data_IF_184247616006
#
_entry.id   IF_184247616006
#
_cell.length_a   1.000
_cell.length_b   1.000
_cell.length_c   1.000
_cell.angle_alpha   90.00
_cell.angle_beta   90.00
_cell.angle_gamma   90.00
#
_symmetry.space_group_name_H-M   'P 1'
#
loop_
_entity.id
_entity.type
_entity.pdbx_description
1 polymer ?
#
# COMPACT_ATOMS: atom_id res chain seq x y z
N UNK A 1 8.83 38.55 26.61
CA UNK A 1 8.88 36.92 25.25
C UNK A 1 8.31 36.08 25.88
N UNK A 2 6.90 35.79 24.93
CA UNK A 2 6.53 34.65 25.21
C UNK A 2 6.60 33.28 24.45
N UNK A 3 6.84 32.32 25.72
CA UNK A 3 7.42 31.28 25.76
C UNK A 3 6.24 30.19 24.49
N UNK A 4 6.69 30.73 23.15
CA UNK A 4 5.88 29.67 22.36
C UNK A 4 5.71 28.25 22.35
N UNK A 5 4.59 28.40 22.87
CA UNK A 5 3.94 26.54 22.96
C UNK A 5 4.24 26.36 21.82
N UNK A 6 4.90 25.07 21.84
CA UNK A 6 4.79 23.77 20.93
C UNK A 6 3.39 23.55 20.33
N UNK A 7 3.05 24.37 18.91
CA UNK A 7 2.00 23.83 18.14
C UNK A 7 2.58 22.44 17.85
N UNK A 8 1.05 21.67 17.85
CA UNK A 8 1.31 20.10 16.72
C UNK A 8 2.00 20.16 15.52
N UNK A 9 1.24 21.49 14.94
CA UNK A 9 2.60 21.40 13.69
C UNK A 9 3.82 21.48 13.64
N UNK A 10 4.09 22.12 14.82
CA UNK A 10 5.74 22.04 14.64
C UNK A 10 6.32 20.49 15.24
N UNK A 11 5.57 19.96 16.38
CA UNK A 11 5.72 18.36 16.37
C UNK A 11 5.76 17.57 15.24
N UNK A 12 5.06 18.16 14.53
CA UNK A 12 4.82 16.93 13.14
C UNK A 12 6.09 17.54 12.23
N UNK A 13 6.01 18.49 12.20
CA UNK A 13 7.37 18.82 11.27
C UNK A 13 8.71 17.99 11.65
N UNK A 14 9.19 18.08 13.31
CA UNK A 14 10.18 17.77 13.61
C UNK A 14 9.79 16.42 13.39
N UNK A 15 9.35 15.48 13.59
CA UNK A 15 8.90 13.81 13.31
C UNK A 15 8.95 13.81 11.74
N UNK A 16 8.45 14.47 10.66
CA UNK A 16 8.72 14.42 9.49
C UNK A 16 10.26 14.72 9.16
N UNK A 17 11.25 15.72 9.72
CA UNK A 17 12.84 15.86 9.56
C UNK A 17 13.66 14.77 10.36
N UNK A 18 13.10 14.23 11.39
CA UNK A 18 13.66 12.92 12.05
C UNK A 18 13.45 11.85 11.73
N UNK A 19 12.42 11.27 10.91
CA UNK A 19 12.08 10.11 10.54
C UNK A 19 10.90 9.85 9.50
N UNK A 20 10.95 11.27 8.55
CA UNK A 20 10.29 11.47 7.56
C UNK A 20 8.68 10.78 7.58
N UNK A 21 8.12 10.19 6.50
CA UNK A 21 7.08 10.45 6.54
C UNK A 21 6.31 9.28 7.04
N UNK A 22 7.74 7.93 7.50
CA UNK A 22 6.59 6.90 8.44
C UNK A 22 6.51 6.98 9.61
N UNK A 23 7.24 8.60 10.29
CA UNK A 23 6.98 8.91 11.58
C UNK A 23 6.57 9.47 12.10
N UNK A 24 6.01 10.40 10.67
CA UNK A 24 4.71 11.50 11.24
C UNK A 24 3.57 10.65 11.10
N UNK A 25 3.57 9.52 10.23
CA UNK A 25 2.13 8.78 10.32
C UNK A 25 1.96 7.94 11.43
N UNK A 26 2.89 7.29 12.16
CA UNK A 26 3.02 6.50 13.30
C UNK A 26 2.96 8.29 14.62
N UNK A 27 3.01 8.91 14.27
CA UNK A 27 2.49 9.85 15.21
C UNK A 27 1.11 10.46 15.04
N UNK A 28 0.72 10.38 14.06
CA UNK A 28 -1.07 10.43 13.45
C UNK A 28 -1.79 10.01 13.88
N UNK A 29 -1.31 8.21 13.95
CA UNK A 29 -2.22 7.31 14.42
C UNK A 29 -2.04 6.83 15.60
N UNK A 30 -1.31 7.13 16.49
CA UNK A 30 -1.24 7.50 18.13
C UNK A 30 -1.78 8.48 18.85
N UNK A 31 -2.31 9.50 18.03
CA UNK A 31 -3.01 10.59 18.48
C UNK A 31 -4.16 10.76 17.61
N UNK A 32 -4.80 9.64 17.21
CA UNK A 32 -6.02 9.37 16.67
C UNK A 32 -6.15 10.32 15.27
N UNK A 33 -5.54 10.91 14.47
CA UNK A 33 -5.47 12.06 13.43
C UNK A 33 -5.80 10.96 12.65
N UNK A 34 -5.47 9.91 12.18
CA UNK A 34 -5.97 8.71 11.24
C UNK A 34 -7.40 8.39 11.15
N UNK A 35 -8.43 9.24 10.73
CA UNK A 35 -9.55 9.60 10.86
C UNK A 35 -9.83 7.68 9.76
N UNK A 36 -11.23 7.57 10.16
CA UNK A 36 -11.71 5.89 9.96
C UNK A 36 -11.57 5.88 8.58
N UNK A 37 -10.94 4.44 8.46
CA UNK A 37 -11.44 3.84 6.69
C UNK A 37 -12.72 3.85 6.59
N UNK A 38 -12.99 4.63 5.61
CA UNK A 38 -14.15 4.44 4.72
C UNK A 38 -14.36 3.33 3.68
N UNK A 39 -14.73 2.64 3.62
CA UNK A 39 -14.84 1.58 2.39
C UNK A 39 -15.42 2.26 1.64
N UNK A 40 -16.70 2.83 1.44
CA UNK A 40 -17.25 3.42 0.31
C UNK A 40 -17.37 4.97 0.25
N UNK A 41 -18.02 5.23 -1.20
CA UNK A 41 -17.98 6.79 -1.44
C UNK A 41 -18.83 7.55 -0.59
N UNK A 42 -18.75 8.20 -0.27
CA UNK A 42 -19.65 9.72 0.46
C UNK A 42 -21.24 9.71 -0.37
N UNK A 43 -21.84 9.54 -0.06
CA UNK A 43 -23.69 9.71 -0.35
C UNK A 43 -23.82 11.28 0.19
N UNK A 44 -23.21 12.69 -0.56
CA UNK A 44 -23.47 13.69 -0.06
C UNK A 44 -25.07 14.29 -0.51
N UNK A 45 -25.81 15.17 -0.12
CA UNK A 45 -27.05 15.71 -0.27
C UNK A 45 -27.02 17.00 0.40
N UNK A 46 -28.09 17.48 -0.18
CA UNK A 46 -27.96 19.01 0.55
C UNK A 46 -27.31 20.06 -0.20
N UNK A 47 -27.65 21.27 -0.39
CA UNK A 47 -26.55 22.85 -0.70
C UNK A 47 -27.30 23.89 -0.01
N UNK A 48 -26.95 24.37 0.57
CA UNK A 48 -26.64 25.88 1.14
C UNK A 48 -26.41 26.85 0.44
N UNK A 49 -27.83 27.22 -0.37
CA UNK A 49 -27.66 28.52 -1.09
C UNK A 49 -26.68 29.52 -0.76
N UNK A 50 -26.28 30.43 -1.95
CA UNK A 50 -25.34 31.55 -1.65
C UNK A 50 -23.90 31.31 -1.12
N UNK A 51 -23.52 29.77 -0.77
CA UNK A 51 -22.29 29.60 -0.28
C UNK A 51 -21.28 29.49 -1.42
N UNK A 52 -20.31 30.11 -0.88
CA UNK A 52 -19.01 30.55 -1.87
C UNK A 52 -17.96 29.25 -1.10
N UNK A 53 -17.47 28.37 -1.97
CA UNK A 53 -16.24 27.21 -1.32
C UNK A 53 -15.06 27.67 -2.02
N UNK A 54 -13.44 27.99 -1.14
CA UNK A 54 -12.16 27.88 -1.76
C UNK A 54 -11.57 26.50 -1.47
N UNK A 55 -10.90 25.51 -1.85
CA UNK A 55 -10.54 24.30 -1.84
C UNK A 55 -8.74 24.97 -2.11
N UNK A 56 -7.98 24.31 -1.03
CA UNK A 56 -6.78 25.21 -1.02
C UNK A 56 -5.75 23.54 -1.07
N UNK A 57 -5.61 23.34 -2.20
CA UNK A 57 -4.91 21.61 -3.13
C UNK A 57 -5.46 20.85 -4.23
N UNK A 58 -4.95 20.62 -4.95
CA UNK A 58 -5.36 20.05 -6.49
C UNK A 58 -4.79 18.52 -6.38
N UNK A 59 -4.69 18.57 -5.04
CA UNK A 59 -4.24 16.62 -4.94
C UNK A 59 -5.77 16.21 -4.64
N UNK A 60 -5.86 14.30 -4.72
CA UNK A 60 -6.92 13.84 -4.63
C UNK A 60 -7.75 14.10 -3.61
N UNK A 61 -7.54 14.60 -2.27
CA UNK A 61 -8.52 15.04 -1.12
C UNK A 61 -9.15 16.41 -2.07
N UNK A 62 -8.46 17.42 -2.22
CA UNK A 62 -8.94 19.28 -2.80
C UNK A 62 -9.97 18.47 -4.27
N UNK A 63 -9.22 17.79 -4.74
CA UNK A 63 -10.24 17.11 -6.22
C UNK A 63 -11.75 16.45 -5.96
N UNK A 64 -11.47 15.78 -4.99
CA UNK A 64 -12.52 15.16 -4.51
C UNK A 64 -13.59 15.29 -4.19
N UNK A 65 -13.51 16.62 -3.07
CA UNK A 65 -14.09 17.48 -2.52
C UNK A 65 -14.77 18.69 -3.67
N UNK A 66 -13.65 18.67 -4.72
CA UNK A 66 -14.50 19.89 -5.49
C UNK A 66 -15.78 19.31 -6.76
N UNK A 67 -14.99 18.23 -6.85
CA UNK A 67 -15.78 17.02 -7.57
C UNK A 67 -17.35 16.94 -6.92
N UNK A 68 -17.82 16.56 -5.84
CA UNK A 68 -19.03 16.29 -4.75
C UNK A 68 -19.56 17.49 -4.79
N UNK A 69 -18.62 18.45 -4.84
CA UNK A 69 -19.48 20.33 -4.35
C UNK A 69 -20.21 20.45 -5.79
N UNK A 70 -19.13 20.28 -6.84
CA UNK A 70 -19.75 20.39 -8.27
C UNK A 70 -21.02 19.55 -8.90
N UNK A 71 -21.46 18.30 -8.20
CA UNK A 71 -22.28 17.80 -8.23
C UNK A 71 -23.99 18.19 -7.51
N UNK A 72 -23.46 18.93 -6.38
CA UNK A 72 -24.57 19.75 -5.90
C UNK A 72 -25.01 21.22 -5.92
N UNK A 73 -24.42 21.50 -6.92
CA UNK A 73 -24.27 22.81 -7.67
C UNK A 73 -23.58 23.83 -6.88
N UNK A 74 -22.47 23.71 -5.76
CA UNK A 74 -21.91 24.85 -4.94
C UNK A 74 -21.13 26.17 -6.01
N UNK A 75 -20.59 27.11 -5.70
CA UNK A 75 -20.16 27.90 -6.30
C UNK A 75 -18.74 27.34 -5.63
N UNK A 76 -17.72 26.85 -6.07
CA UNK A 76 -16.28 26.88 -5.91
C UNK A 76 -15.33 26.67 -6.62
N UNK A 77 -13.67 26.94 -6.18
CA UNK A 77 -12.66 27.20 -6.93
C UNK A 77 -11.58 26.32 -6.05
N UNK A 78 -10.86 25.70 -6.41
CA UNK A 78 -9.84 24.65 -6.25
C UNK A 78 -8.48 25.82 -7.12
N UNK A 79 -7.56 25.80 -6.04
CA UNK A 79 -6.05 26.55 -6.05
C UNK A 79 -4.97 25.49 -5.69
N UNK A 80 -4.42 25.12 -6.60
CA UNK A 80 -2.92 24.32 -7.25
C UNK A 80 -2.10 24.71 -6.66
N UNK A 81 -1.18 24.90 -6.14
CA UNK A 81 0.76 25.82 -6.13
C UNK A 81 1.42 24.87 -7.36
N UNK A 82 1.41 23.62 -8.08
CA UNK A 82 1.71 23.22 -8.90
C UNK A 82 1.23 23.53 -10.08
N UNK A 83 1.85 23.52 -11.36
CA UNK A 83 1.36 23.39 -12.42
C UNK A 83 0.52 22.61 -13.25
N UNK A 84 0.32 21.04 -12.07
CA UNK A 84 -0.66 20.07 -12.30
C UNK A 84 -1.16 19.25 -11.35
N UNK A 85 -2.55 18.47 -11.42
CA UNK A 85 -2.97 18.08 -10.10
C UNK A 85 -2.69 16.48 -9.75
N UNK A 86 -2.95 16.19 -8.55
CA UNK A 86 -3.22 15.47 -7.95
C UNK A 86 -1.88 14.87 -7.07
N UNK A 87 -1.27 15.90 -6.15
CA UNK A 87 -0.34 15.98 -5.46
C UNK A 87 0.43 14.73 -5.36
N UNK A 88 0.46 13.78 -4.45
CA UNK A 88 1.08 12.92 -3.76
C UNK A 88 1.03 11.81 -5.09
N UNK A 89 -0.35 11.66 -5.78
CA UNK A 89 -0.73 10.63 -6.75
C UNK A 89 0.28 11.34 -8.42
N UNK A 90 1.07 11.27 -8.07
CA UNK A 90 2.55 11.14 -8.85
C UNK A 90 2.53 10.11 -10.15
N UNK A 91 2.59 10.42 -11.57
CA UNK A 91 3.16 9.22 -12.08
C UNK A 91 4.38 10.12 -13.04
N UNK A 92 5.49 9.64 -13.11
CA UNK A 92 6.81 9.99 -13.54
C UNK A 92 6.78 8.95 -14.95
N UNK A 93 6.80 10.25 -16.02
CA UNK A 93 6.97 9.98 -17.34
C UNK A 93 8.18 10.92 -17.73
N UNK A 94 8.66 10.34 -19.22
CA UNK A 94 9.78 11.64 -20.24
C UNK A 94 9.08 12.87 -20.13
N UNK A 95 10.37 13.51 -19.63
CA UNK A 95 9.81 14.92 -19.14
C UNK A 95 9.25 15.54 -18.19
N UNK A 96 8.97 14.77 -17.42
CA UNK A 96 8.26 15.08 -15.88
C UNK A 96 9.97 15.58 -15.24
N UNK A 97 9.67 17.10 -14.86
CA UNK A 97 10.49 17.80 -13.87
C UNK A 97 9.97 17.98 -12.26
N UNK A 98 11.25 17.68 -11.30
CA UNK A 98 11.51 17.94 -10.20
C UNK A 98 12.15 19.01 -9.73
N UNK A 99 12.12 19.59 -9.01
CA UNK A 99 13.09 20.05 -8.24
C UNK A 99 12.97 20.14 -6.84
N UNK A 100 14.41 19.01 -6.24
CA UNK A 100 13.83 18.94 -4.60
C UNK A 100 13.89 19.86 -3.68
N UNK A 101 13.85 20.02 -2.21
CA UNK A 101 14.55 20.90 -1.59
C UNK A 101 15.83 20.73 -1.19
N UNK A 102 16.18 21.72 -1.71
CA UNK A 102 17.96 22.03 -2.21
C UNK A 102 18.70 22.23 -3.28
N UNK A 103 17.05 22.39 -4.31
CA UNK A 103 17.47 23.19 -5.84
C UNK A 103 18.15 22.33 -6.49
N UNK A 104 18.20 20.91 -6.51
CA UNK A 104 18.52 20.02 -7.74
C UNK A 104 17.74 19.28 -8.25
N UNK A 105 17.70 19.99 -9.52
CA UNK A 105 16.07 19.95 -10.57
C UNK A 105 17.10 18.23 -11.46
N UNK A 106 15.75 17.37 -11.12
CA UNK A 106 15.77 16.25 -12.69
C UNK A 106 14.55 16.15 -13.67
N UNK A 107 14.77 15.43 -14.51
CA UNK A 107 14.33 15.41 -15.46
C UNK A 107 14.40 14.26 -16.28
N UNK A 108 13.39 13.22 -16.35
CA UNK A 108 13.27 11.97 -16.97
C UNK A 108 13.18 12.23 -17.86
N UNK A 109 14.29 11.01 -18.63
CA UNK A 109 14.22 10.80 -19.79
C UNK A 109 13.88 9.34 -19.94
N UNK A 110 12.83 8.82 -19.50
CA UNK A 110 12.19 7.17 -19.82
C UNK A 110 11.97 7.41 -21.59
N UNK A 111 11.96 6.21 -22.22
CA UNK A 111 11.21 5.62 -23.63
C UNK A 111 9.84 5.92 -23.26
N UNK A 112 9.06 6.54 -24.46
CA UNK A 112 7.97 6.59 -24.99
C UNK A 112 7.13 5.39 -24.14
N UNK A 113 6.08 5.82 -23.66
CA UNK A 113 4.70 4.55 -22.96
C UNK A 113 5.63 3.83 -21.65
N UNK A 114 7.11 4.22 -21.26
CA UNK A 114 6.98 3.72 -19.59
C UNK A 114 6.89 4.96 -18.76
N UNK A 115 6.71 4.35 -17.17
CA UNK A 115 6.33 5.51 -16.32
C UNK A 115 6.52 5.05 -15.20
N UNK A 116 6.87 5.38 -14.14
CA UNK A 116 7.14 5.13 -12.88
C UNK A 116 5.78 5.91 -11.99
N UNK A 117 5.27 5.07 -10.70
CA UNK A 117 4.48 6.08 -9.73
C UNK A 117 5.47 6.36 -8.46
N UNK A 118 6.02 7.65 -8.47
CA UNK A 118 6.93 7.71 -7.63
C UNK A 118 5.69 8.35 -5.99
N UNK A 119 4.63 8.09 -6.07
CA UNK A 119 3.94 8.39 -5.01
C UNK A 119 2.63 6.97 -4.29
N UNK A 120 1.49 7.27 -5.22
CA UNK A 120 0.55 6.34 -5.06
C UNK A 120 0.89 5.01 -6.03
N UNK A 121 1.05 3.83 -5.86
CA UNK A 121 1.02 2.90 -6.36
C UNK A 121 -0.14 1.98 -6.86
N UNK A 122 -0.04 1.40 -5.68
CA UNK A 122 -1.77 0.89 -5.81
C UNK A 122 -2.62 0.82 -5.47
N UNK A 123 -3.53 0.44 -5.65
CA UNK A 123 -5.12 0.00 -5.12
C UNK A 123 -5.64 -1.06 -4.83
N UNK A 124 -5.43 -1.30 -3.64
CA UNK A 124 -6.54 -2.82 -3.00
C UNK A 124 -7.97 -3.04 -3.66
N UNK A 125 -8.08 -4.20 -3.30
CA UNK A 125 -9.42 -4.36 -3.76
C UNK A 125 -10.75 -3.75 -2.84
N UNK A 126 -10.14 -3.55 -1.61
CA UNK A 126 -10.84 -3.41 -0.24
C UNK A 126 -11.32 -1.71 -0.86
N UNK A 127 -10.57 -0.60 -1.27
CA UNK A 127 -10.35 0.70 -1.55
C UNK A 127 -11.54 0.80 -2.67
N UNK A 128 -12.64 0.76 -2.34
CA UNK A 128 -14.13 0.84 -3.26
C UNK A 128 -14.35 2.46 -3.34
N UNK A 129 -14.09 3.51 -2.37
CA UNK A 129 -14.42 4.76 -2.55
C UNK A 129 -13.38 4.68 -3.73
N UNK A 130 -12.28 4.47 -3.99
CA UNK A 130 -11.08 4.90 -4.98
C UNK A 130 -11.82 4.20 -6.77
N UNK A 131 -11.73 2.88 -6.11
CA UNK A 131 -12.43 1.65 -7.37
C UNK A 131 -13.81 2.56 -8.34
N UNK A 132 -14.62 2.97 -7.29
CA UNK A 132 -15.98 4.07 -7.80
C UNK A 132 -15.68 4.94 -7.88
N UNK A 133 -15.12 5.63 -7.80
CA UNK A 133 -14.39 7.28 -8.58
C UNK A 133 -13.63 6.86 -9.69
N UNK A 134 -12.55 5.60 -9.84
CA UNK A 134 -12.38 5.40 -11.11
C UNK A 134 -13.25 4.48 -12.09
N UNK A 135 -14.25 3.95 -11.69
CA UNK A 135 -15.22 3.07 -12.52
C UNK A 135 -16.23 4.46 -13.40
N UNK A 136 -16.93 5.73 -12.14
CA UNK A 136 -17.58 6.57 -12.27
C UNK A 136 -16.84 7.82 -13.40
N UNK A 137 -15.66 7.68 -13.28
CA UNK A 137 -15.00 9.03 -14.30
C UNK A 137 -14.55 7.96 -15.71
N UNK A 138 -14.30 6.74 -15.60
CA UNK A 138 -14.03 6.46 -17.19
C UNK A 138 -12.82 5.85 -16.86
N UNK A 139 -11.90 5.88 -15.49
CA UNK A 139 -10.40 5.65 -15.84
C UNK A 139 -10.61 4.18 -15.65
N UNK A 140 -9.34 3.28 -16.67
CA UNK A 140 -9.40 1.72 -16.68
C UNK A 140 -8.41 1.65 -15.95
N UNK A 141 -8.34 0.39 -15.33
CA UNK A 141 -7.58 -0.33 -14.19
C UNK A 141 -6.87 -1.63 -14.81
N UNK A 142 -5.66 -2.06 -14.69
CA UNK A 142 -5.33 -3.37 -14.42
C UNK A 142 -4.52 -4.00 -13.41
N UNK A 143 -4.54 -5.31 -13.83
CA UNK A 143 -3.94 -5.69 -11.99
C UNK A 143 -2.69 -5.28 -12.10
N UNK A 144 -2.34 -4.96 -10.70
CA UNK A 144 -1.33 -4.37 -10.04
C UNK A 144 -0.39 -6.06 -9.27
N UNK A 145 0.84 -6.55 -10.25
CA UNK A 145 1.26 -7.64 -9.51
C UNK A 145 2.33 -6.87 -8.40
N UNK A 146 1.37 -7.16 -7.37
CA UNK A 146 2.00 -6.68 -5.92
C UNK A 146 3.28 -7.68 -5.27
N UNK A 147 2.99 -9.06 -5.63
CA UNK A 147 4.83 -9.63 -5.10
C UNK A 147 4.42 -10.76 -6.15
N UNK A 148 5.36 -11.81 -6.20
CA UNK A 148 5.45 -12.72 -7.30
C UNK A 148 6.64 -13.80 -6.69
N UNK A 149 6.08 -15.21 -6.53
CA UNK A 149 6.73 -16.25 -6.22
C UNK A 149 8.25 -16.52 -6.79
N UNK A 150 8.41 -15.63 -8.21
CA UNK A 150 10.05 -15.63 -8.46
C UNK A 150 10.33 -14.08 -7.76
N UNK A 151 9.91 -13.64 -7.00
CA UNK A 151 11.06 -12.77 -6.30
C UNK A 151 11.65 -12.92 -5.58
N UNK A 152 12.95 -12.09 -5.18
CA UNK A 152 13.78 -12.61 -4.06
C UNK A 152 13.36 -11.86 -2.53
N UNK A 153 13.79 -12.53 -1.53
CA UNK A 153 14.38 -11.83 -0.08
C UNK A 153 16.03 -11.50 -0.85
N UNK A 154 16.34 -10.54 0.27
CA UNK A 154 17.69 -10.52 0.54
C UNK A 154 17.72 -9.55 1.90
N UNK A 155 19.01 -10.10 2.83
CA UNK A 155 19.20 -8.90 3.86
C UNK A 155 20.73 -9.13 3.92
N UNK A 156 21.02 -7.68 4.58
CA UNK A 156 22.97 -8.08 5.15
C UNK A 156 23.27 -8.21 6.60
N UNK A 157 22.18 -7.83 7.20
CA UNK A 157 22.46 -8.41 8.61
C UNK A 157 22.82 -9.69 8.99
N UNK A 158 24.34 -9.51 9.71
CA UNK A 158 24.57 -11.38 9.75
C UNK A 158 23.74 -11.94 10.39
N UNK A 159 22.90 -11.20 11.69
CA UNK A 159 22.00 -11.57 13.04
C UNK A 159 21.15 -12.66 12.58
N UNK A 160 20.60 -12.55 11.46
CA UNK A 160 19.76 -13.47 10.86
C UNK A 160 20.26 -14.95 10.34
N UNK A 161 21.75 -14.70 10.20
CA UNK A 161 22.05 -16.18 10.42
C UNK A 161 22.33 -16.89 8.82
N UNK A 162 22.51 -18.04 8.55
CA UNK A 162 23.34 -18.01 7.19
C UNK A 162 22.74 -17.38 6.09
N UNK A 163 21.33 -17.47 5.97
CA UNK A 163 20.93 -16.46 4.88
C UNK A 163 21.58 -15.10 4.68
N UNK A 164 21.83 -14.49 6.01
CA UNK A 164 22.69 -13.30 5.61
C UNK A 164 23.69 -13.35 4.00
N UNK A 165 23.09 -11.90 3.27
CA UNK A 165 23.91 -11.71 2.02
C UNK A 165 23.74 -12.67 1.06
N UNK A 166 22.58 -13.62 1.19
CA UNK A 166 22.02 -14.55 0.17
C UNK A 166 20.75 -13.74 -0.92
N UNK A 167 20.73 -14.23 -2.06
CA UNK A 167 19.26 -13.89 -2.38
C UNK A 167 18.37 -14.91 -2.99
N UNK A 168 17.26 -14.97 -1.85
CA UNK A 168 16.56 -16.31 -1.41
C UNK A 168 15.36 -16.02 -2.16
N UNK A 169 14.70 -17.20 -3.19
CA UNK A 169 13.29 -17.08 -4.02
C UNK A 169 12.24 -17.04 -2.75
N UNK A 170 11.32 -16.23 -3.33
CA UNK A 170 10.18 -16.58 -2.54
C UNK A 170 9.32 -17.39 -2.54
N UNK A 171 9.14 -18.63 -3.55
CA UNK A 171 8.61 -20.04 -3.37
C UNK A 171 9.57 -20.48 -2.71
N UNK A 172 10.83 -20.64 -2.56
CA UNK A 172 11.44 -21.77 -1.55
C UNK A 172 11.27 -21.55 0.02
N UNK A 173 11.42 -19.84 0.15
CA UNK A 173 10.90 -19.86 1.58
C UNK A 173 9.50 -20.05 1.77
N UNK A 174 8.41 -20.28 1.05
CA UNK A 174 7.24 -20.63 0.90
C UNK A 174 7.26 -21.90 0.97
N UNK A 175 7.33 -22.70 -0.23
CA UNK A 175 7.57 -24.65 0.36
C UNK A 175 8.44 -24.85 1.17
N UNK A 176 9.61 -24.58 1.39
CA UNK A 176 10.35 -25.03 2.93
C UNK A 176 9.87 -24.72 4.09
N UNK A 177 9.41 -23.65 4.04
CA UNK A 177 8.18 -23.47 5.72
C UNK A 177 7.76 -24.24 6.15
N UNK A 178 6.45 -24.10 4.70
CA UNK A 178 5.27 -25.08 4.81
C UNK A 178 5.96 -26.49 4.71
N UNK A 179 6.57 -26.95 3.90
CA UNK A 179 7.00 -28.28 4.10
C UNK A 179 7.90 -29.22 5.00
N UNK A 180 8.53 -27.98 5.93
CA UNK A 180 9.32 -28.38 6.98
C UNK A 180 8.45 -28.23 8.52
N UNK A 181 7.30 -27.40 8.56
CA UNK A 181 6.74 -26.86 9.59
C UNK A 181 5.99 -28.49 9.52
N UNK A 182 4.63 -28.77 8.11
CA UNK A 182 3.88 -29.91 8.18
C UNK A 182 4.42 -30.95 8.39
N UNK A 183 5.71 -31.05 7.89
CA UNK A 183 5.96 -32.84 8.60
C UNK A 183 6.41 -32.82 9.52
N UNK A 184 6.79 -31.81 10.65
CA UNK A 184 7.28 -31.94 11.93
C UNK A 184 5.94 -31.97 12.74
N UNK A 185 4.56 -31.77 12.28
CA UNK A 185 2.94 -31.25 12.75
C UNK A 185 2.53 -32.93 13.04
N UNK A 186 2.65 -33.62 11.40
CA UNK A 186 2.15 -34.57 11.13
C UNK A 186 2.92 -35.69 11.67
N UNK A 187 4.11 -35.78 11.89
CA UNK A 187 5.20 -36.49 12.73
C UNK A 187 4.64 -36.83 14.37
N UNK A 188 4.56 -35.68 14.86
CA UNK A 188 3.80 -35.56 16.31
C UNK A 188 2.56 -36.06 16.12
N UNK A 189 2.00 -35.47 15.43
CA UNK A 189 0.52 -36.05 15.72
C UNK A 189 0.36 -37.64 15.40
N UNK A 190 1.09 -37.90 14.44
CA UNK A 190 1.21 -39.58 13.89
C UNK A 190 1.94 -40.24 15.54
N UNK A 191 3.00 -39.67 16.03
CA UNK A 191 3.35 -40.23 17.17
C UNK A 191 2.27 -39.71 18.65
N UNK A 192 1.20 -39.40 18.62
CA UNK A 192 0.36 -39.28 20.00
C UNK A 192 1.13 -37.60 20.67
N UNK A 193 1.88 -37.08 20.07
CA UNK A 193 2.42 -36.07 20.87
C UNK A 193 1.75 -34.89 20.82
N UNK A 194 0.70 -34.64 20.47
CA UNK A 194 0.28 -33.54 20.57
C UNK A 194 -1.45 -33.60 20.74
N UNK A 195 -1.10 -32.81 22.43
CA UNK A 195 -2.16 -32.90 23.04
C UNK A 195 -3.36 -31.88 22.86
N UNK A 196 -4.18 -32.42 21.82
CA UNK A 196 -5.20 -31.68 21.47
C UNK A 196 -6.81 -32.64 21.32
N UNK A 197 -7.70 -32.03 21.64
CA UNK A 197 -9.29 -32.86 21.64
C UNK A 197 -9.40 -32.83 20.20
N UNK A 198 -8.66 -33.61 19.18
CA UNK A 198 -9.49 -33.65 18.26
C UNK A 198 -10.05 -35.80 18.18
N UNK A 199 -11.56 -35.80 17.26
CA UNK A 199 -11.70 -37.18 17.43
C UNK A 199 -10.53 -38.13 16.23
N UNK A 200 -10.60 -39.15 16.42
CA UNK A 200 -9.99 -39.96 15.44
C UNK A 200 -10.28 -39.52 14.20
N UNK A 201 -11.04 -39.17 13.82
CA UNK A 201 -11.63 -38.73 12.43
C UNK A 201 -10.86 -37.17 12.03
N UNK A 202 -11.06 -36.84 13.16
CA UNK A 202 -10.70 -35.17 12.50
C UNK A 202 -8.86 -34.95 12.53
N UNK A 203 -8.33 -36.28 13.42
CA UNK A 203 -6.73 -36.55 13.26
C UNK A 203 -6.76 -36.60 11.72
N UNK A 204 -7.30 -38.28 11.19
CA UNK A 204 -7.17 -38.43 9.69
C UNK A 204 -7.38 -37.44 9.15
N UNK A 205 -8.11 -36.52 9.28
CA UNK A 205 -8.69 -35.60 7.85
C UNK A 205 -7.34 -34.38 7.96
N UNK A 206 -6.39 -34.23 9.61
CA UNK A 206 -5.85 -33.26 9.86
C UNK A 206 -4.05 -33.66 8.93
N UNK A 207 -4.24 -35.15 9.48
CA UNK A 207 -3.17 -35.09 8.28
C UNK A 207 -3.27 -35.55 7.24
N UNK A 208 -4.27 -36.04 6.60
CA UNK A 208 -4.45 -35.70 4.79
C UNK A 208 -4.22 -34.60 4.58
N UNK A 209 -4.85 -33.54 5.78
CA UNK A 209 -3.94 -31.87 4.76
C UNK A 209 -2.91 -31.63 4.99
N UNK A 210 -2.25 -31.88 6.14
CA UNK A 210 -0.86 -31.85 6.54
C UNK A 210 0.14 -32.72 5.33
N UNK A 211 -0.39 -33.56 4.62
CA UNK A 211 0.39 -34.23 4.00
C UNK A 211 0.36 -33.39 2.35
N UNK A 212 -0.89 -33.24 2.35
CA UNK A 212 -1.30 -32.19 0.49
C UNK A 212 -0.61 -31.07 0.84
N UNK A 213 -0.75 -30.29 1.95
CA UNK A 213 -0.32 -28.70 2.14
C UNK A 213 1.62 -28.69 2.39
N UNK A 214 2.10 -29.68 2.98
CA UNK A 214 3.19 -29.60 3.11
C UNK A 214 4.01 -30.46 1.86
N UNK A 215 3.49 -30.77 1.18
CA UNK A 215 4.63 -31.79 -0.07
C UNK A 215 5.10 -32.63 0.65
N UNK A 216 4.63 -33.49 1.69
CA UNK A 216 4.73 -34.90 2.36
C UNK A 216 4.90 -36.08 1.63
N UNK A 217 5.60 -36.63 1.70
CA UNK A 217 4.90 -38.45 1.43
C UNK A 217 3.75 -39.15 2.48
N UNK A 218 3.23 -40.20 1.54
CA UNK A 218 2.32 -39.95 2.69
C UNK A 218 2.37 -41.66 3.31
N UNK A 219 3.59 -42.57 3.09
CA UNK A 219 4.18 -42.96 3.99
C UNK A 219 5.22 -42.74 4.73
N UNK A 220 5.71 -41.89 5.10
CA UNK A 220 6.59 -41.35 5.95
C UNK A 220 6.60 -39.87 6.40
N UNK A 221 5.54 -39.54 6.13
CA UNK A 221 5.59 -37.89 6.18
C UNK A 221 6.83 -36.67 6.25
N UNK A 222 8.02 -37.06 5.43
CA UNK A 222 8.72 -36.71 5.37
C UNK A 222 8.43 -35.88 3.71
N UNK A 223 8.84 -34.56 4.02
CA UNK A 223 8.68 -33.10 3.50
C UNK A 223 9.73 -33.28 1.77
N UNK A 224 8.96 -33.59 0.99
CA UNK A 224 9.85 -33.70 -0.49
C UNK A 224 9.67 -32.33 -1.54
N UNK A 225 10.70 -31.70 -1.60
CA UNK A 225 10.75 -30.04 -2.01
C UNK A 225 9.34 -30.77 -3.51
N UNK A 226 8.57 -29.53 -3.72
CA UNK A 226 7.79 -30.02 -5.19
C UNK A 226 8.43 -28.77 -6.26
N UNK A 227 8.55 -29.91 -7.28
CA UNK A 227 8.84 -29.43 -9.17
C UNK A 227 8.98 -27.85 -9.17
N UNK A 228 7.43 -27.17 -8.60
CA UNK A 228 7.43 -25.40 -8.66
C UNK A 228 8.02 -24.84 -7.51
N UNK A 229 9.24 -25.56 -6.31
CA UNK A 229 10.07 -24.86 -6.02
C UNK A 229 11.27 -24.38 -6.72
N UNK A 230 11.34 -25.04 -7.87
CA UNK A 230 12.21 -24.39 -8.93
C UNK A 230 14.20 -24.81 -8.30
N UNK A 231 14.26 -25.31 -7.41
CA UNK A 231 15.48 -25.57 -6.83
C UNK A 231 15.58 -26.64 -6.31
N UNK A 232 16.39 -27.66 -5.89
CA UNK A 232 17.14 -28.70 -5.30
C UNK A 232 17.34 -28.96 -4.12
N UNK A 233 18.17 -28.02 -3.56
CA UNK A 233 18.26 -27.47 -2.28
C UNK A 233 17.56 -26.99 -1.53
N UNK A 234 17.31 -27.61 -0.41
CA UNK A 234 16.58 -27.23 0.96
C UNK A 234 16.91 -26.19 1.73
N UNK A 235 15.98 -25.39 2.30
CA UNK A 235 16.62 -24.19 3.29
C UNK A 235 16.86 -25.34 4.56
N UNK A 236 17.29 -25.05 5.57
CA UNK A 236 17.13 -25.12 7.19
C UNK A 236 16.31 -25.09 7.79
N UNK A 237 15.12 -25.00 8.63
CA UNK A 237 13.74 -24.83 8.89
C UNK A 237 14.42 -23.50 10.17
N UNK A 238 15.83 -24.00 10.90
CA UNK A 238 16.70 -23.19 11.49
C UNK A 238 16.91 -21.79 11.17
N UNK A 239 17.12 -21.95 9.88
CA UNK A 239 17.68 -20.59 9.31
C UNK A 239 16.46 -20.16 8.65
N UNK A 240 15.49 -20.36 8.25
CA UNK A 240 14.21 -19.78 7.76
C UNK A 240 13.73 -19.04 9.05
N UNK A 241 13.89 -19.64 10.15
CA UNK A 241 12.88 -19.11 11.32
C UNK A 241 14.01 -17.81 11.86
N UNK A 242 14.99 -18.03 11.74
CA UNK A 242 15.99 -17.21 12.30
C UNK A 242 16.34 -15.50 11.09
N UNK A 243 15.89 -16.08 10.03
CA UNK A 243 16.00 -15.31 9.14
C UNK A 243 14.64 -14.22 9.12
N UNK A 244 13.39 -14.53 9.83
CA UNK A 244 12.21 -13.39 9.57
C UNK A 244 11.24 -13.26 8.60
N UNK A 245 12.37 -14.22 7.67
CA UNK A 245 11.32 -14.23 6.16
C UNK A 245 10.04 -14.99 6.38
N UNK A 246 9.58 -15.59 7.26
CA UNK A 246 8.54 -16.49 7.83
C UNK A 246 7.51 -15.52 7.84
N UNK A 247 7.55 -14.50 8.39
CA UNK A 247 6.98 -13.50 8.54
C UNK A 247 5.95 -12.24 7.66
N UNK A 248 6.86 -12.94 6.58
CA UNK A 248 6.72 -11.91 5.19
C UNK A 248 6.00 -12.98 4.15
N UNK A 249 5.97 -14.11 4.13
CA UNK A 249 4.85 -14.57 3.25
C UNK A 249 3.89 -15.64 3.80
N UNK A 250 3.14 -14.57 4.90
CA UNK A 250 1.61 -15.02 5.31
C UNK A 250 0.72 -15.39 4.35
N UNK A 251 0.03 -15.99 4.69
CA UNK A 251 -1.66 -15.92 3.53
C UNK A 251 -2.22 -15.30 3.41
N UNK A 252 -2.49 -14.26 4.19
CA UNK A 252 -3.14 -12.99 4.26
C UNK A 252 -1.90 -11.87 5.16
N UNK A 253 -1.41 -10.53 4.07
CA UNK A 253 -0.75 -10.01 4.72
C UNK A 253 -1.69 -8.37 4.65
N UNK A 254 -1.87 -8.05 5.66
CA UNK A 254 -2.36 -6.57 6.42
C UNK A 254 -1.75 -5.60 6.25
N UNK A 255 -0.68 -5.40 5.72
CA UNK A 255 0.28 -3.87 5.41
C UNK A 255 0.02 -3.82 4.26
N UNK A 256 0.51 -2.60 3.82
CA UNK A 256 -0.05 -1.63 2.72
C UNK A 256 -0.15 -2.00 1.29
N UNK A 257 -0.64 -3.38 1.14
CA UNK A 257 -1.44 -3.52 0.20
C UNK A 257 -2.92 -4.31 -0.05
N UNK A 258 -3.31 -4.84 1.36
CA UNK A 258 -3.85 -5.88 1.85
C UNK A 258 -4.31 -7.05 0.77
N UNK A 259 -5.08 -7.89 0.75
CA UNK A 259 -5.33 -8.98 -0.11
C UNK A 259 -5.55 -8.91 -1.51
N UNK A 260 -4.60 -9.66 -2.45
CA UNK A 260 -5.06 -9.51 -4.14
C UNK A 260 -6.24 -10.02 -4.27
N UNK A 261 -6.83 -9.21 -5.39
CA UNK A 261 -6.08 -8.91 -6.17
C UNK A 261 -5.72 -6.89 -6.27
N UNK A 262 -4.78 -6.50 -6.53
CA UNK A 262 -4.36 -5.24 -6.44
C UNK A 262 -4.75 -4.47 -7.86
N UNK A 263 -5.00 -3.36 -7.78
CA UNK A 263 -5.20 -2.45 -9.39
C UNK A 263 -3.99 -1.36 -9.44
N UNK A 264 -3.94 -0.69 -10.39
CA UNK A 264 -3.54 0.56 -10.94
C UNK A 264 -4.03 0.66 -12.02
N UNK A 265 -4.35 2.33 -12.32
CA UNK A 265 -5.08 2.76 -13.56
C UNK A 265 -3.73 2.00 -15.00
N UNK A 266 -4.23 1.59 -16.09
CA UNK A 266 -3.74 2.13 -17.00
C UNK A 266 -2.57 3.13 -17.51
N UNK A 267 -1.57 3.20 -17.45
CA UNK A 267 -0.44 4.99 -17.62
C UNK A 267 -0.23 5.81 -16.60
N UNK A 268 -0.61 4.70 -15.22
CA UNK A 268 0.23 5.46 -13.87
C UNK A 268 -1.20 5.93 -13.17
N UNK A 269 -0.96 6.29 -11.83
CA UNK A 269 -1.83 6.57 -11.07
C UNK A 269 -2.24 8.03 -11.48
N UNK A 270 -2.03 8.99 -11.84
CA UNK A 270 -1.80 10.15 -12.60
C UNK A 270 -3.78 10.12 -13.21
N UNK A 271 -3.31 9.16 -14.18
CA UNK A 271 -4.99 8.76 -14.83
C UNK A 271 -6.17 9.24 -13.71
N UNK A 272 -5.99 8.90 -12.28
CA UNK A 272 -7.54 9.54 -11.65
C UNK A 272 -7.53 11.02 -11.22
N UNK A 273 -6.77 11.72 -10.58
CA UNK A 273 -6.53 12.82 -10.31
C UNK A 273 -6.79 13.80 -11.91
N UNK A 274 -6.22 13.37 -13.05
CA UNK A 274 -6.33 13.69 -14.29
C UNK A 274 -7.98 13.94 -14.65
N UNK A 275 -8.37 12.45 -14.40
CA UNK A 275 -9.52 12.53 -14.70
C UNK A 275 -11.08 13.40 -13.95
N UNK A 276 -10.97 13.20 -12.69
CA UNK A 276 -11.14 14.85 -12.06
C UNK A 276 -11.14 16.24 -12.62
N UNK A 277 -9.77 16.27 -12.68
CA UNK A 277 -9.66 17.82 -13.53
C UNK A 277 -10.36 17.77 -14.90
N UNK A 278 -10.54 16.56 -15.58
CA UNK A 278 -11.10 16.93 -17.02
C UNK A 278 -12.87 17.24 -16.49
N UNK A 279 -13.05 16.69 -15.58
CA UNK A 279 -14.69 17.31 -15.20
C UNK A 279 -14.57 18.13 -14.43
N UNK A 280 -14.26 19.16 -13.43
CA UNK A 280 -13.89 20.29 -12.60
C UNK A 280 -13.39 21.19 -13.52
N UNK A 281 -12.43 20.91 -14.64
CA UNK A 281 -12.35 22.11 -15.59
C UNK A 281 -11.74 23.04 -14.90
N UNK A 282 -12.91 24.15 -15.73
CA UNK A 282 -11.81 26.12 -15.13
C UNK A 282 -11.78 26.22 -13.75
N UNK A 283 -12.81 25.44 -12.50
CA UNK A 283 -12.85 25.56 -11.48
C UNK A 283 -11.37 25.29 -10.62
N UNK A 284 -10.25 24.50 -11.59
CA UNK A 284 -8.81 24.54 -10.80
C UNK A 284 -8.08 25.69 -11.32
N UNK A 285 -7.54 26.33 -10.83
CA UNK A 285 -6.72 27.20 -11.13
C UNK A 285 -5.10 26.73 -10.13
N UNK A 286 -4.45 26.41 -11.24
CA UNK A 286 -2.83 26.17 -11.12
C UNK A 286 -2.41 26.64 -10.52
N UNK A 287 -0.91 26.39 -10.55
CA UNK A 287 0.22 28.08 -10.45
C UNK A 287 -0.52 28.84 -9.60
N UNK A 288 -0.97 28.34 -8.41
CA UNK A 288 -2.10 29.60 -7.63
C UNK A 288 -0.99 29.07 -5.79
N UNK A 289 0.24 29.64 -5.87
CA UNK A 289 0.58 29.18 -4.23
C UNK A 289 -0.33 30.34 -3.46
N UNK A 290 -0.80 29.44 -2.47
CA UNK A 290 -1.93 30.25 -1.23
C UNK A 290 -1.20 30.43 -0.02
N UNK A 291 -0.88 31.87 -0.16
CA UNK A 291 0.57 32.37 0.83
C UNK A 291 -0.28 32.94 2.56
N UNK A 292 -1.55 32.71 2.57
CA UNK A 292 -2.21 33.38 3.56
C UNK A 292 -3.23 32.82 3.78
N UNK A 293 -4.24 32.64 4.85
CA UNK A 293 -5.70 32.29 4.94
C UNK A 293 -6.12 32.88 5.94
N UNK A 294 -6.98 33.54 6.48
CA UNK A 294 -7.29 34.86 7.29
C UNK A 294 -8.96 34.56 7.57
N UNK A 295 -9.22 34.27 8.57
CA UNK A 295 -10.93 34.00 9.04
C UNK A 295 -11.35 35.72 9.19
N UNK A 296 -12.41 36.19 8.80
CA UNK A 296 -12.95 37.57 8.71
C UNK A 296 -14.28 37.79 9.58
N UNK A 297 -14.94 38.41 10.18
CA UNK A 297 -16.01 38.75 10.73
C UNK A 297 -17.28 38.30 9.62
N UNK A 298 -16.90 38.53 8.30
CA UNK A 298 -17.97 37.70 7.36
C UNK A 298 -18.19 36.23 7.39
N UNK A 299 -17.38 35.75 7.88
CA UNK A 299 -17.04 34.40 7.72
C UNK A 299 -18.08 32.85 8.23
#
# INVERSE_FOLDING_TARGET
MNAGHLTRRQVLKHFGALGGSSLVIGAMDAWDLMGPESPSRPILSGMQPDTRVVILGGGLSGLTVGYELGKLGYNYQVLEARDWVGGLCWTVRRGAQHTEIGGETQICQFDEGQYFNAGAWRIPNRDQAVLGYCRELGVPLELFVNWSDANYFYEENAEIGPLSGQRVRLREVKADLWGSTTELLAKAADQGQIDVSLTEEDQELLIQFLVRAGYLDTEDYAYRPPTSRGSEERYDLSALLKSGFSSRVRSLYSGTGGPDPLFQPIGGMMQIPLAFQKVIGERIKLGAEVRSVSQTEDA
#
